data_IF_235290866501
#
_entry.id   IF_235290866501
#
_cell.length_a   1.000
_cell.length_b   1.000
_cell.length_c   1.000
_cell.angle_alpha   90.00
_cell.angle_beta   90.00
_cell.angle_gamma   90.00
#
_symmetry.space_group_name_H-M   'P 1'
#
loop_
_entity.id
_entity.type
_entity.pdbx_description
1 polymer ?
#
# COMPACT_ATOMS: atom_id res chain seq x y z
N UNK A 1 35.06 -15.64 1.98
CA UNK A 1 34.23 -14.92 2.57
C UNK A 1 34.77 -13.25 1.94
N UNK A 2 34.21 -12.57 1.35
CA UNK A 2 34.32 -11.61 0.79
C UNK A 2 33.83 -10.35 1.71
N UNK A 3 34.85 -9.80 2.35
CA UNK A 3 34.84 -8.63 3.10
C UNK A 3 33.78 -7.72 2.60
N UNK A 4 32.57 -7.35 2.64
CA UNK A 4 31.23 -6.69 1.93
C UNK A 4 31.82 -5.30 2.49
N UNK A 5 31.94 -4.50 2.03
CA UNK A 5 32.84 -2.89 2.04
C UNK A 5 31.70 -2.69 3.16
N UNK A 6 32.30 -2.34 4.42
CA UNK A 6 31.27 -1.87 5.64
C UNK A 6 30.70 -0.28 5.77
N UNK A 7 31.43 0.24 4.31
CA UNK A 7 30.95 1.81 4.50
C UNK A 7 29.97 2.14 3.44
N UNK A 8 29.47 0.89 2.35
CA UNK A 8 28.06 1.15 1.89
C UNK A 8 27.53 0.53 2.89
N UNK A 9 27.27 -0.38 3.56
CA UNK A 9 26.82 -0.93 4.62
C UNK A 9 26.25 -0.12 5.54
N UNK A 10 27.09 0.29 6.45
CA UNK A 10 26.70 1.91 6.76
C UNK A 10 25.72 2.88 6.28
N UNK A 11 26.09 2.86 5.23
CA UNK A 11 25.29 4.39 3.94
C UNK A 11 23.89 3.43 4.01
N UNK A 12 24.01 3.15 3.58
CA UNK A 12 22.06 1.90 3.20
C UNK A 12 21.44 1.63 4.48
N UNK A 13 22.10 1.73 5.57
CA UNK A 13 21.89 1.26 7.36
C UNK A 13 21.37 2.66 7.56
N UNK A 14 21.60 3.41 7.09
CA UNK A 14 21.52 5.13 7.74
C UNK A 14 20.40 5.89 7.02
N UNK A 15 20.70 5.37 5.33
CA UNK A 15 18.96 6.05 4.32
C UNK A 15 17.53 5.00 5.23
N UNK A 16 17.87 3.35 5.52
CA UNK A 16 16.92 2.71 5.80
C UNK A 16 16.37 3.44 7.18
N UNK A 17 17.18 4.02 8.08
CA UNK A 17 16.95 4.43 9.70
C UNK A 17 16.25 5.94 9.19
N UNK A 18 16.69 6.44 8.19
CA UNK A 18 16.10 8.15 8.09
C UNK A 18 14.67 7.39 7.49
N UNK A 19 14.43 7.06 6.36
CA UNK A 19 13.67 6.86 5.87
C UNK A 19 12.59 5.73 7.05
N UNK A 20 12.74 5.10 8.18
CA UNK A 20 11.59 4.95 8.92
C UNK A 20 11.06 5.97 10.13
N UNK A 21 12.11 7.06 10.00
CA UNK A 21 11.96 7.96 11.21
C UNK A 21 10.94 8.76 10.14
N UNK A 22 11.32 9.13 8.70
CA UNK A 22 10.61 10.42 8.33
C UNK A 22 9.38 9.78 8.04
N UNK A 23 9.31 8.67 7.63
CA UNK A 23 7.88 8.21 6.79
C UNK A 23 6.68 7.50 8.16
N UNK A 24 7.72 7.55 9.48
CA UNK A 24 6.77 6.64 10.36
C UNK A 24 5.55 7.48 10.99
N UNK A 25 5.17 8.74 10.59
CA UNK A 25 4.08 8.91 10.85
C UNK A 25 2.61 8.64 9.56
N UNK A 26 3.53 8.57 8.98
CA UNK A 26 2.38 8.32 7.22
C UNK A 26 2.40 6.71 7.76
N UNK A 27 2.77 5.66 8.38
CA UNK A 27 2.77 4.46 8.50
C UNK A 27 1.74 3.81 9.36
N UNK A 28 2.28 5.17 10.86
CA UNK A 28 0.86 5.18 11.64
C UNK A 28 -0.44 5.47 11.13
N UNK A 29 -0.93 6.84 10.38
CA UNK A 29 -1.85 7.16 9.89
C UNK A 29 -2.81 5.80 8.46
N UNK A 30 -2.19 5.02 8.24
CA UNK A 30 -2.21 4.00 7.83
C UNK A 30 -2.78 2.81 8.63
N UNK A 31 -1.87 2.27 9.38
CA UNK A 31 -2.67 1.33 10.60
C UNK A 31 -3.79 2.10 11.43
N UNK A 32 -4.14 3.44 12.24
CA UNK A 32 -4.66 3.62 12.45
C UNK A 32 -6.41 3.78 11.38
N UNK A 33 -6.24 3.72 10.60
CA UNK A 33 -7.28 3.97 9.16
C UNK A 33 -7.57 2.64 9.44
N UNK A 34 -6.69 1.76 9.67
CA UNK A 34 -6.70 0.38 8.82
C UNK A 34 -6.59 -0.65 9.57
N UNK A 35 -8.14 -1.12 10.80
CA UNK A 35 -7.97 -2.21 11.17
C UNK A 35 -8.65 -3.38 10.92
N UNK A 36 -8.86 -3.35 9.55
CA UNK A 36 -9.24 -4.37 8.70
C UNK A 36 -8.61 -4.92 7.62
N UNK A 37 -9.02 -4.19 6.13
CA UNK A 37 -8.68 -4.48 5.21
C UNK A 37 -7.11 -4.11 4.91
N UNK A 38 -6.72 -3.14 5.20
CA UNK A 38 -5.26 -2.52 5.03
C UNK A 38 -3.96 -3.57 5.68
N UNK A 39 -4.22 -3.55 7.29
CA UNK A 39 -3.54 -4.80 7.56
C UNK A 39 -3.33 -6.47 6.58
N UNK A 40 -4.27 -6.60 5.70
CA UNK A 40 -4.75 -7.69 4.86
C UNK A 40 -3.66 -7.79 4.01
N UNK A 41 -3.69 -6.53 3.17
CA UNK A 41 -3.31 -5.86 2.03
C UNK A 41 -1.44 -6.40 2.67
N UNK A 42 -0.92 -5.61 3.63
CA UNK A 42 0.06 -5.76 4.11
C UNK A 42 0.75 -7.32 4.25
N UNK A 43 -0.17 -7.89 4.87
CA UNK A 43 0.19 -9.65 5.59
C UNK A 43 0.05 -10.46 4.30
N UNK A 44 -0.52 -10.13 2.87
CA UNK A 44 -0.74 -10.64 1.50
C UNK A 44 0.70 -10.31 0.67
N UNK A 45 0.95 -8.99 0.80
CA UNK A 45 2.24 -8.62 0.53
C UNK A 45 3.64 -9.63 1.07
N UNK A 46 3.47 -9.93 2.10
CA UNK A 46 4.34 -10.23 3.09
C UNK A 46 4.32 -12.19 2.53
N UNK A 47 3.24 -12.49 1.92
CA UNK A 47 2.78 -13.83 2.00
C UNK A 47 3.21 -14.07 0.53
N UNK A 48 3.20 -12.97 -0.97
CA UNK A 48 3.63 -13.36 -1.71
C UNK A 48 5.06 -13.17 -1.64
N UNK A 49 5.79 -12.56 -1.16
CA UNK A 49 7.18 -12.77 -0.86
C UNK A 49 7.74 -13.81 -0.16
N UNK A 50 6.95 -14.42 1.05
CA UNK A 50 7.31 -15.55 1.45
C UNK A 50 6.84 -16.80 0.32
N UNK A 51 6.03 -16.98 -0.12
CA UNK A 51 5.77 -17.52 -1.40
C UNK A 51 6.79 -18.40 -2.06
N UNK A 52 7.41 -16.99 -2.63
CA UNK A 52 8.50 -17.32 -3.95
C UNK A 52 9.44 -17.17 -3.40
N UNK A 53 10.02 -17.39 -1.93
CA UNK A 53 11.08 -16.99 -1.41
C UNK A 53 12.76 -17.03 -2.01
N UNK A 54 12.37 -18.30 -2.67
CA UNK A 54 13.73 -18.96 -3.36
C UNK A 54 14.03 -18.38 -5.12
N UNK A 55 13.02 -17.56 -5.41
CA UNK A 55 12.78 -17.30 -6.62
C UNK A 55 13.43 -15.33 -6.24
N UNK A 56 13.20 -14.92 -5.35
CA UNK A 56 13.54 -13.67 -5.08
C UNK A 56 14.88 -13.78 -4.08
N UNK A 57 15.62 -14.36 -3.71
CA UNK A 57 16.95 -14.47 -2.30
C UNK A 57 17.75 -15.32 -3.22
N UNK A 58 17.48 -15.62 -4.53
CA UNK A 58 19.11 -16.44 -5.12
C UNK A 58 19.07 -15.48 -6.29
N UNK A 59 19.26 -13.84 -6.50
CA UNK A 59 18.84 -12.54 -7.28
C UNK A 59 20.81 -12.47 -7.42
N UNK A 60 21.47 -12.10 -8.23
CA UNK A 60 22.66 -11.33 -8.28
C UNK A 60 22.32 -9.99 -7.94
N UNK A 61 22.19 -9.54 -6.86
CA UNK A 61 22.29 -7.86 -6.01
C UNK A 61 22.88 -6.97 -6.93
N UNK A 62 22.58 -6.22 -7.70
CA UNK A 62 23.25 -5.23 -8.58
C UNK A 62 23.01 -3.74 -8.19
N UNK A 63 23.42 -3.13 -7.29
CA UNK A 63 22.49 -2.26 -6.68
C UNK A 63 22.86 -0.94 -7.87
N UNK A 64 21.61 -0.31 -7.48
CA UNK A 64 21.42 0.84 -8.25
C UNK A 64 21.31 2.33 -7.54
N UNK A 65 22.68 2.80 -7.11
CA UNK A 65 22.83 4.45 -6.31
C UNK A 65 22.17 4.89 -7.07
N UNK A 66 22.32 5.67 -8.27
CA UNK A 66 21.74 7.05 -8.87
C UNK A 66 19.93 6.42 -8.94
N UNK A 67 20.10 5.84 -9.68
CA UNK A 67 18.26 5.57 -9.67
C UNK A 67 17.43 5.40 -8.12
N UNK A 68 17.99 4.82 -7.79
CA UNK A 68 17.70 4.79 -6.17
C UNK A 68 17.26 5.81 -5.40
N UNK A 69 18.31 6.60 -5.62
CA UNK A 69 18.37 8.33 -5.06
C UNK A 69 17.57 9.62 -5.50
N UNK A 70 17.09 9.30 -6.95
CA UNK A 70 16.57 9.98 -7.81
C UNK A 70 15.12 9.64 -7.17
N UNK A 71 14.78 8.72 -7.10
CA UNK A 71 13.14 8.07 -6.64
C UNK A 71 13.17 7.97 -4.91
N UNK A 72 14.23 8.43 -4.53
CA UNK A 72 13.97 8.90 -3.07
C UNK A 72 13.70 9.73 -2.93
N UNK A 73 14.52 11.08 -3.54
CA UNK A 73 14.41 12.26 -3.76
C UNK A 73 13.11 12.65 -4.13
N UNK A 74 12.52 12.16 -5.17
CA UNK A 74 10.91 12.80 -5.68
C UNK A 74 10.38 11.97 -4.54
N UNK A 75 10.41 11.23 -3.65
CA UNK A 75 8.95 10.19 -2.62
C UNK A 75 9.55 11.04 -1.46
N UNK A 76 10.75 12.04 -0.83
CA UNK A 76 10.77 13.05 -0.26
C UNK A 76 10.36 14.39 -0.30
N UNK A 77 10.70 14.56 -1.65
CA UNK A 77 9.77 15.57 -2.21
C UNK A 77 8.02 15.34 -2.13
N UNK A 78 7.74 14.12 -2.58
CA UNK A 78 5.95 14.00 -2.39
C UNK A 78 5.92 14.15 -0.85
N UNK A 79 6.00 13.34 0.30
CA UNK A 79 6.31 13.53 1.22
C UNK A 79 6.31 14.91 2.27
N UNK A 80 7.29 15.68 1.30
CA UNK A 80 7.54 16.97 1.97
C UNK A 80 6.18 17.98 1.39
N UNK A 81 5.36 17.79 0.20
CA UNK A 81 4.08 18.40 0.03
C UNK A 81 2.62 17.98 0.76
N UNK A 82 3.20 16.49 0.74
CA UNK A 82 1.71 15.89 1.59
C UNK A 82 1.71 16.21 2.62
N UNK A 83 2.65 16.07 3.30
CA UNK A 83 2.51 16.97 4.90
C UNK A 83 2.29 18.44 4.71
N UNK A 84 2.73 19.36 3.87
CA UNK A 84 2.55 20.35 4.05
C UNK A 84 1.02 20.65 3.78
N UNK A 85 0.16 19.73 2.62
CA UNK A 85 -1.18 20.30 2.50
C UNK A 85 -2.17 19.56 3.13
N UNK A 86 -2.05 18.89 3.81
CA UNK A 86 -2.70 17.80 4.92
C UNK A 86 -3.16 16.77 3.92
N UNK A 87 -2.70 16.69 2.97
CA UNK A 87 -3.32 15.28 1.69
C UNK A 87 -2.83 14.33 1.92
N UNK A 88 -3.19 13.74 2.62
CA UNK A 88 -3.17 12.46 3.04
C UNK A 88 -2.55 11.39 1.71
N UNK A 89 -2.94 11.63 0.68
CA UNK A 89 -2.91 10.37 -0.56
C UNK A 89 -1.43 10.47 -1.35
N UNK A 90 -0.97 11.98 -0.68
CA UNK A 90 0.27 11.88 -1.54
C UNK A 90 1.30 11.41 -0.29
N UNK A 91 1.35 11.70 0.48
CA UNK A 91 1.94 11.08 1.46
C UNK A 91 1.68 9.65 1.89
N UNK A 92 0.72 8.96 1.39
CA UNK A 92 0.64 7.10 1.21
C UNK A 92 1.51 7.08 -0.53
N UNK A 93 1.45 8.04 -1.05
CA UNK A 93 2.25 7.58 -2.49
C UNK A 93 3.59 7.90 -2.62
N UNK A 94 4.07 8.67 -1.18
CA UNK A 94 5.38 9.09 -1.01
C UNK A 94 5.78 7.72 -0.40
N UNK A 95 5.45 7.02 0.33
CA UNK A 95 5.35 5.97 1.32
C UNK A 95 5.92 4.49 0.26
N UNK A 96 4.87 4.58 -0.94
CA UNK A 96 5.02 3.71 -1.40
C UNK A 96 6.17 3.97 -2.54
N UNK A 97 6.53 5.27 -3.21
CA UNK A 97 7.14 5.48 -4.36
C UNK A 97 9.11 5.19 -3.20
N UNK A 98 8.70 5.39 -2.03
CA UNK A 98 9.82 5.39 -0.94
C UNK A 98 10.37 4.17 -0.88
N UNK A 99 8.91 3.24 -1.01
CA UNK A 99 9.78 1.69 -0.43
C UNK A 99 10.52 1.16 -1.82
N UNK A 100 9.78 1.70 -3.40
CA UNK A 100 10.33 0.97 -4.44
C UNK A 100 11.55 2.04 -4.23
N UNK A 101 12.10 2.92 -3.90
CA UNK A 101 12.76 3.69 -4.04
C UNK A 101 14.56 2.98 -3.67
N UNK A 102 14.32 2.77 -2.09
CA UNK A 102 14.88 1.38 -0.99
C UNK A 102 14.90 0.19 -1.94
N UNK A 103 13.82 -0.61 -2.70
CA UNK A 103 14.27 -1.22 -3.35
C UNK A 103 15.67 -1.48 -4.37
N UNK A 104 15.09 -0.21 -5.33
CA UNK A 104 16.29 -0.22 -6.58
C UNK A 104 17.84 0.45 -5.85
N UNK A 105 17.67 0.96 -4.46
CA UNK A 105 18.67 1.51 -4.16
C UNK A 105 19.54 0.25 -3.87
N UNK A 106 19.20 -0.97 -3.23
CA UNK A 106 20.11 -1.80 -2.22
C UNK A 106 19.78 -2.83 -3.61
N UNK A 107 18.99 -3.20 -4.55
CA UNK A 107 18.59 -4.33 -5.14
C UNK A 107 18.60 -4.33 -6.58
N UNK A 108 18.83 -2.77 -7.04
CA UNK A 108 19.11 -2.39 -8.64
C UNK A 108 17.74 -2.64 -8.96
N UNK A 109 17.24 -2.45 -10.43
CA UNK A 109 16.24 -2.90 -11.41
C UNK A 109 15.96 -4.15 -11.22
N UNK A 110 17.25 -5.25 -11.20
CA UNK A 110 16.97 -6.81 -11.08
C UNK A 110 16.25 -7.01 -9.96
N UNK A 111 16.48 -6.87 -8.91
CA UNK A 111 15.08 -7.20 -7.96
C UNK A 111 14.04 -6.52 -8.00
N UNK A 112 13.91 -4.85 -7.91
CA UNK A 112 13.21 -4.46 -8.56
C UNK A 112 11.72 -5.08 -9.48
N UNK A 113 12.48 -5.39 -10.84
CA UNK A 113 11.30 -6.43 -11.39
C UNK A 113 11.20 -7.50 -10.97
N UNK A 114 11.44 -8.13 -10.04
CA UNK A 114 11.18 -9.57 -9.10
C UNK A 114 10.34 -9.36 -7.99
N UNK A 115 10.62 -8.22 -7.71
CA UNK A 115 9.69 -7.57 -6.59
C UNK A 115 8.34 -6.87 -7.09
N UNK A 116 8.34 -6.56 -8.50
CA UNK A 116 7.19 -5.63 -8.96
C UNK A 116 6.39 -6.37 -8.68
N UNK A 117 5.39 -7.57 -8.62
CA UNK A 117 4.03 -7.91 -8.02
C UNK A 117 3.91 -7.29 -6.43
N UNK A 118 4.43 -7.72 -5.19
CA UNK A 118 4.44 -7.38 -4.63
C UNK A 118 4.56 -6.00 -3.78
N UNK A 119 5.58 -5.15 -4.90
CA UNK A 119 5.46 -3.33 -4.77
C UNK A 119 4.62 -3.09 -5.58
N UNK A 120 3.92 -3.37 -6.39
CA UNK A 120 1.99 -3.04 -7.48
C UNK A 120 1.52 -3.32 -6.27
N UNK A 121 1.25 -4.76 -5.69
CA UNK A 121 0.33 -4.58 -4.60
C UNK A 121 0.78 -3.68 -3.37
N UNK A 122 1.15 -3.10 -3.02
CA UNK A 122 1.32 -1.96 -2.20
C UNK A 122 0.54 -0.83 -2.66
N UNK A 123 0.33 -0.29 -3.96
CA UNK A 123 -0.83 0.65 -4.04
C UNK A 123 -1.94 0.38 -3.56
N UNK A 124 -2.60 -0.98 -3.40
CA UNK A 124 -3.71 -1.02 -3.36
C UNK A 124 -3.81 -0.85 -1.72
N UNK A 125 -3.35 -0.05 -1.08
CA UNK A 125 -3.47 0.34 1.18
C UNK A 125 -3.50 1.81 0.35
N UNK A 126 -3.38 2.54 -0.66
CA UNK A 126 -3.59 3.55 -0.59
C UNK A 126 -4.75 3.83 -0.69
N UNK A 127 -5.40 5.39 0.07
CA UNK A 127 -6.62 6.09 0.04
C UNK A 127 -7.10 6.02 -1.09
N UNK A 128 -6.22 5.96 -2.38
CA UNK A 128 -6.62 6.71 -4.17
C UNK A 128 -7.90 5.08 -4.00
N UNK A 129 -7.57 4.10 -3.65
CA UNK A 129 -8.27 3.05 -3.91
C UNK A 129 -9.50 2.65 -2.95
N UNK A 130 -9.62 3.23 -1.62
CA UNK A 130 -10.78 3.72 -0.82
C UNK A 130 -11.82 4.83 -1.54
N UNK A 131 -10.82 6.11 -2.03
CA UNK A 131 -12.07 7.21 -3.05
C UNK A 131 -12.87 6.06 -4.26
N UNK A 132 -12.41 5.14 -4.74
CA UNK A 132 -13.08 4.35 -5.67
C UNK A 132 -14.12 3.67 -5.46
N UNK A 133 -13.89 2.56 -4.17
CA UNK A 133 -14.94 1.96 -3.61
C UNK A 133 -16.00 2.90 -3.14
N UNK A 134 -15.83 3.74 -2.59
CA UNK A 134 -16.72 4.93 -2.38
C UNK A 134 -17.37 5.89 -3.19
N UNK A 135 -16.71 5.79 -4.79
CA UNK A 135 -17.94 5.68 -6.09
C UNK A 135 -18.75 5.09 -6.28
N UNK A 136 -18.02 3.49 -5.60
CA UNK A 136 -19.12 2.77 -6.68
C UNK A 136 -20.21 1.86 -5.11
N UNK A 137 -19.88 2.39 -3.85
CA UNK A 137 -20.62 1.89 -3.06
C UNK A 137 -21.54 2.02 -2.98
N UNK A 138 -22.57 3.02 -3.62
CA UNK A 138 -24.23 3.37 -3.54
C UNK A 138 -24.94 2.31 -4.27
N UNK A 139 -23.99 2.11 -5.40
CA UNK A 139 -24.82 1.42 -6.15
C UNK A 139 -24.43 -0.23 -5.47
N UNK A 140 -23.63 -0.49 -5.03
CA UNK A 140 -23.78 -1.71 -4.09
C UNK A 140 -24.76 -1.81 -3.00
N UNK A 141 -24.78 -0.57 -2.69
CA UNK A 141 -25.46 -0.87 -0.86
C UNK A 141 -26.55 -0.52 -1.78
N UNK A 142 -27.51 -0.23 -2.88
CA UNK A 142 -28.81 -0.13 -3.61
C UNK A 142 -29.14 -1.70 -4.33
N UNK A 143 -28.07 -2.44 -5.04
CA UNK A 143 -28.94 -3.85 -5.28
C UNK A 143 -28.70 -4.45 -4.31
N UNK A 144 -27.86 -4.39 -2.85
CA UNK A 144 -28.01 -5.31 -2.25
C UNK A 144 -29.60 -5.15 -1.02
N UNK A 145 -29.43 -3.73 -0.94
CA UNK A 145 -31.27 -3.65 -0.26
C UNK A 145 -32.27 -4.19 -1.21
N UNK A 146 -32.19 -4.27 -2.46
CA UNK A 146 -32.93 -4.66 -3.29
C UNK A 146 -33.55 -6.68 -3.44
N UNK A 147 -31.94 -6.87 -3.43
CA UNK A 147 -31.64 -8.45 -3.13
C UNK A 147 -32.34 -8.68 -1.44
N UNK A 148 -31.83 -7.74 0.01
CA UNK A 148 -32.55 -8.28 1.05
C UNK A 148 -33.73 -7.47 0.74
N UNK A 149 -34.69 -6.79 0.49
CA UNK A 149 -36.29 -6.75 0.66
C UNK A 149 -36.86 -7.95 -0.61
N UNK A 150 -36.43 -8.40 -1.61
CA UNK A 150 -36.97 -9.83 -2.19
C UNK A 150 -36.91 -10.71 -1.19
N UNK A 151 -35.34 -11.24 -0.23
CA UNK A 151 -35.79 -11.88 0.75
C UNK A 151 -36.69 -11.94 1.52
N UNK A 152 -36.71 -10.64 1.91
CA UNK A 152 -37.39 -10.62 3.27
C UNK A 152 -39.19 -10.55 3.31
N UNK A 153 -39.55 -10.13 2.07
CA UNK A 153 -40.51 -10.19 1.03
C UNK A 153 -41.25 -11.67 1.02
N UNK A 154 -39.95 -12.83 0.51
CA UNK A 154 -40.48 -14.05 0.68
C UNK A 154 -40.10 -14.77 2.30
N UNK A 155 -39.70 -14.26 2.90
CA UNK A 155 -39.90 -14.82 4.72
C UNK A 155 -41.40 -13.55 5.15
N UNK A 156 -41.86 -13.36 4.77
CA UNK A 156 -43.38 -12.38 5.30
C UNK A 156 -43.00 -11.57 5.79
N UNK A 157 -41.89 -10.69 5.49
CA UNK A 157 -41.76 -9.46 5.89
C UNK A 157 -42.04 -8.33 5.26
N UNK A 158 -43.30 -7.38 5.76
CA UNK A 158 -43.25 -6.31 4.43
C UNK A 158 -41.97 -5.45 4.50
N UNK A 159 -41.43 -4.93 3.78
CA UNK A 159 -40.70 -4.06 3.72
C UNK A 159 -39.82 -3.20 2.37
N UNK A 160 -39.51 -1.96 2.61
CA UNK A 160 -39.69 -1.73 1.11
C UNK A 160 -38.44 -1.05 1.15
N UNK A 161 -37.93 -0.49 -0.33
CA UNK A 161 -36.32 0.00 -0.83
C UNK A 161 -36.59 1.30 -0.54
N UNK A 162 -36.02 2.14 0.32
CA UNK A 162 -36.04 3.73 0.30
C UNK A 162 -34.80 3.96 -0.16
N UNK A 163 -34.43 4.21 -1.29
CA UNK A 163 -33.38 5.30 -2.32
C UNK A 163 -32.22 3.81 -1.99
N UNK A 164 -31.52 3.92 -0.50
CA UNK A 164 -30.25 2.92 -0.45
C UNK A 164 -30.58 2.47 1.41
N UNK A 165 -31.54 2.76 1.41
CA UNK A 165 -31.83 1.79 2.99
C UNK A 165 -33.16 1.15 2.76
N UNK A 166 -33.40 0.09 3.83
CA UNK A 166 -34.39 -1.00 4.10
C UNK A 166 -35.25 -0.03 5.12
N UNK A 167 -36.28 0.73 4.77
CA UNK A 167 -37.74 0.51 5.88
C UNK A 167 -38.29 -0.47 5.90
N UNK A 168 -38.51 -0.30 7.48
CA UNK A 168 -40.04 -1.20 7.93
C UNK A 168 -41.13 -0.29 7.84
N UNK A 169 -42.02 -0.18 7.76
CA UNK A 169 -43.54 -0.04 8.08
C UNK A 169 -43.93 0.94 8.67
#
# INVERSE_FOLDING_TARGET
MKVIAIKPLLFALGILLCFTIAYFKSFEAILERGLSWHILILIIAMFIIWSRKEHYFNVPIKPNIPAGTSVLLISFLLLFIGSSTSTLLLSEGALITGIWGIVIYIGGFSLFKRLFWPLAYLCFTSSAVEGIFEILTPFYRHTTAIIAVFLANKFGFLTFVSETYIRLP
#
